data_IF_346571914384
#
_entry.id   IF_346571914384
#
_cell.length_a   1.000
_cell.length_b   1.000
_cell.length_c   1.000
_cell.angle_alpha   90.00
_cell.angle_beta   90.00
_cell.angle_gamma   90.00
#
_symmetry.space_group_name_H-M   'P 1'
#
loop_
_entity.id
_entity.type
_entity.pdbx_description
1 polymer ?
#
# COMPACT_ATOMS: atom_id res chain seq x y z
N UNK A 1 -1.53 48.02 2.70
CA UNK A 1 -0.20 47.36 3.24
C UNK A 1 -0.32 45.90 3.02
N UNK A 2 0.68 45.44 2.18
CA UNK A 2 0.44 43.59 1.52
C UNK A 2 1.35 42.95 2.79
N UNK A 3 1.13 42.28 3.21
CA UNK A 3 1.14 41.43 4.54
C UNK A 3 2.68 40.78 4.35
N UNK A 4 3.74 40.79 3.96
CA UNK A 4 5.03 40.26 3.41
C UNK A 4 5.57 39.40 4.16
N UNK A 5 4.62 39.27 5.70
CA UNK A 5 5.24 38.32 6.54
C UNK A 5 4.69 36.72 6.00
N UNK A 6 4.17 36.45 5.22
CA UNK A 6 3.75 34.85 4.60
C UNK A 6 4.03 34.36 3.83
N UNK A 7 5.62 35.30 2.82
CA UNK A 7 5.70 34.53 1.84
C UNK A 7 6.87 33.71 2.05
N UNK A 8 7.59 33.19 3.31
CA UNK A 8 8.90 32.35 3.47
C UNK A 8 7.89 31.37 4.48
N UNK A 9 7.06 31.27 4.53
CA UNK A 9 6.61 30.51 5.81
C UNK A 9 5.96 29.04 5.29
N UNK A 10 6.97 27.68 5.54
CA UNK A 10 6.90 26.22 4.97
C UNK A 10 5.45 25.83 5.23
N UNK A 11 4.30 25.68 5.25
CA UNK A 11 3.34 25.10 5.62
C UNK A 11 3.59 23.77 5.62
N UNK A 12 3.47 22.94 6.50
CA UNK A 12 3.43 21.55 7.40
C UNK A 12 2.38 21.15 7.55
N UNK A 13 1.72 20.12 7.57
CA UNK A 13 0.71 19.21 7.58
C UNK A 13 0.56 18.36 8.91
N UNK A 14 -0.42 19.00 9.66
CA UNK A 14 -1.16 18.58 11.03
C UNK A 14 -1.76 17.20 10.91
N UNK A 15 -2.15 16.55 11.53
CA UNK A 15 -2.95 15.41 11.58
C UNK A 15 -4.48 16.09 11.69
N UNK A 16 -4.66 17.32 12.39
CA UNK A 16 -6.03 17.76 12.08
C UNK A 16 -6.40 18.75 10.92
N UNK A 17 -5.38 19.06 9.51
CA UNK A 17 -5.70 18.97 8.20
C UNK A 17 -5.60 18.95 7.53
N UNK A 18 -5.31 16.98 7.82
CA UNK A 18 -4.99 16.01 6.99
C UNK A 18 -6.52 15.56 6.41
N UNK A 19 -7.22 15.70 5.13
CA UNK A 19 -8.28 15.30 4.74
C UNK A 19 -7.68 13.22 3.99
N UNK A 20 -8.19 12.32 4.27
CA UNK A 20 -8.11 11.10 3.72
C UNK A 20 -9.09 10.96 3.13
N UNK A 21 -8.70 10.51 1.67
CA UNK A 21 -9.92 9.95 0.61
C UNK A 21 -9.56 8.59 0.64
N UNK A 22 -11.07 7.76 0.59
CA UNK A 22 -10.93 5.94 0.15
C UNK A 22 -11.07 5.50 -1.22
N UNK A 23 -9.68 4.93 -1.26
CA UNK A 23 -9.86 4.47 -3.01
C UNK A 23 -9.63 3.23 -3.01
N UNK A 24 -10.31 2.68 -4.30
CA UNK A 24 -10.65 1.31 -4.62
C UNK A 24 -9.17 1.19 -5.65
N UNK A 25 -9.34 0.35 -5.74
CA UNK A 25 -7.89 -0.58 -6.58
C UNK A 25 -8.31 -2.22 -7.26
N UNK A 26 -8.71 -2.08 -8.38
CA UNK A 26 -9.11 -3.96 -9.10
C UNK A 26 -7.14 -4.49 -9.36
N UNK A 27 -7.08 -5.39 -8.69
CA UNK A 27 -5.51 -6.10 -8.77
C UNK A 27 -5.76 -6.79 -9.97
N UNK A 28 -6.93 -7.01 -10.37
CA UNK A 28 -6.98 -7.92 -11.74
C UNK A 28 -6.31 -7.82 -12.91
N UNK A 29 -5.59 -9.09 -13.76
CA UNK A 29 -4.51 -8.80 -14.27
C UNK A 29 -3.65 -7.59 -14.32
N UNK A 30 -3.31 -7.32 -13.06
CA UNK A 30 -2.16 -6.09 -12.73
C UNK A 30 -0.93 -6.77 -12.23
N UNK A 31 0.17 -6.10 -12.76
CA UNK A 31 1.13 -7.06 -12.01
C UNK A 31 1.61 -6.84 -10.63
N UNK A 32 2.48 -7.72 -9.65
CA UNK A 32 2.15 -7.12 -8.19
C UNK A 32 3.10 -5.91 -7.92
N UNK A 33 4.40 -6.09 -8.21
CA UNK A 33 5.24 -5.10 -7.80
C UNK A 33 4.99 -3.65 -8.66
N UNK A 34 4.42 -3.78 -9.79
CA UNK A 34 3.94 -2.29 -10.26
C UNK A 34 2.99 -1.80 -9.45
N UNK A 35 1.80 -2.33 -9.80
CA UNK A 35 0.97 -1.85 -8.49
C UNK A 35 1.19 -1.72 -7.18
N UNK A 36 1.87 -2.54 -6.67
CA UNK A 36 2.16 -2.28 -5.28
C UNK A 36 3.27 -1.22 -5.17
N UNK A 37 3.88 -0.54 -5.85
CA UNK A 37 4.62 0.83 -6.20
C UNK A 37 4.11 1.76 -6.13
N UNK A 38 2.40 1.67 -7.09
CA UNK A 38 1.77 3.28 -6.98
C UNK A 38 1.25 2.96 -5.57
N UNK A 39 0.46 1.81 -5.09
CA UNK A 39 -0.19 1.99 -3.82
C UNK A 39 0.70 2.44 -2.39
N UNK A 40 1.71 1.92 -2.45
CA UNK A 40 2.65 2.45 -1.21
C UNK A 40 2.95 4.32 -1.61
N UNK A 41 3.17 4.25 -3.50
CA UNK A 41 3.23 5.89 -3.11
C UNK A 41 1.68 6.55 -2.96
N UNK A 42 0.61 6.11 -2.58
CA UNK A 42 -0.55 7.09 -2.73
C UNK A 42 -1.08 6.73 -0.65
N UNK A 43 -0.57 5.36 -0.24
CA UNK A 43 -0.96 5.64 1.52
C UNK A 43 0.18 5.84 1.89
N UNK A 44 1.49 5.90 1.39
CA UNK A 44 2.08 7.49 2.04
C UNK A 44 1.68 8.71 1.50
N UNK A 45 1.02 9.14 0.80
CA UNK A 45 0.49 10.51 0.73
C UNK A 45 1.61 11.40 -0.46
N UNK A 46 2.09 10.81 -1.01
CA UNK A 46 3.44 10.67 -1.70
C UNK A 46 3.11 11.95 -3.23
N UNK A 47 1.40 11.65 -3.60
CA UNK A 47 0.77 12.32 -4.71
C UNK A 47 -0.12 13.56 -3.99
N UNK A 48 -0.07 13.78 -2.70
CA UNK A 48 -0.55 15.37 -2.39
C UNK A 48 0.43 16.47 -1.88
N UNK A 49 0.10 17.20 -2.95
CA UNK A 49 0.88 18.45 -2.03
C UNK A 49 0.94 18.90 -1.04
N UNK A 50 0.47 18.91 -0.54
CA UNK A 50 0.61 19.33 1.06
C UNK A 50 1.46 17.94 1.79
N UNK A 51 2.32 16.71 0.98
CA UNK A 51 3.18 15.77 1.73
C UNK A 51 4.00 16.58 2.81
N UNK A 52 3.86 16.05 4.13
CA UNK A 52 4.72 16.03 4.90
C UNK A 52 5.62 15.02 5.76
N UNK A 53 7.00 14.54 5.38
CA UNK A 53 7.83 13.55 5.58
C UNK A 53 6.92 12.42 7.38
N UNK A 54 7.06 13.36 8.14
CA UNK A 54 6.76 12.74 9.46
C UNK A 54 5.49 12.87 10.56
N UNK A 55 4.71 13.00 9.19
CA UNK A 55 2.89 12.65 9.28
C UNK A 55 2.43 12.35 8.40
N UNK A 56 1.39 11.05 8.87
CA UNK A 56 0.35 10.23 8.43
C UNK A 56 -0.50 10.80 7.24
N UNK A 57 -0.02 11.58 6.20
CA UNK A 57 -0.68 12.12 4.98
C UNK A 57 -1.75 11.86 3.89
N UNK A 58 -1.55 10.14 3.55
CA UNK A 58 -2.12 9.58 2.76
C UNK A 58 -3.01 8.97 3.18
N UNK A 59 -3.72 8.02 1.67
CA UNK A 59 -5.22 7.78 1.62
C UNK A 59 -5.49 6.45 2.43
N UNK A 60 -6.36 6.37 2.55
CA UNK A 60 -7.20 4.61 2.33
C UNK A 60 -7.06 4.22 1.09
N UNK A 61 -6.25 2.31 1.10
CA UNK A 61 -6.50 2.22 -0.13
C UNK A 61 -7.06 0.81 0.18
N UNK A 62 -8.18 0.38 -0.50
CA UNK A 62 -8.65 -0.82 -0.87
C UNK A 62 -8.39 -1.84 -1.81
N UNK A 63 -7.82 -2.84 -1.97
CA UNK A 63 -7.57 -3.56 -3.17
C UNK A 63 -8.56 -4.78 -3.18
N UNK A 64 -9.22 -5.29 -4.24
CA UNK A 64 -9.89 -5.90 -4.75
C UNK A 64 -9.46 -7.36 -5.51
N UNK A 65 -9.69 -8.51 -5.77
CA UNK A 65 -9.40 -9.16 -6.75
C UNK A 65 -7.88 -9.34 -6.59
N UNK A 66 -7.70 -9.78 -5.03
CA UNK A 66 -6.04 -9.91 -4.84
C UNK A 66 -5.53 -11.51 -5.85
N UNK A 67 -6.55 -12.19 -5.71
CA UNK A 67 -6.57 -13.48 -6.11
C UNK A 67 -6.37 -13.68 -7.97
N UNK A 68 -6.69 -12.73 -8.21
CA UNK A 68 -6.36 -12.62 -9.82
C UNK A 68 -4.86 -12.15 -10.46
N UNK A 69 -4.02 -11.41 -9.60
CA UNK A 69 -3.02 -10.98 -9.86
C UNK A 69 -1.58 -11.80 -10.43
N UNK A 70 -0.85 -10.84 -11.18
CA UNK A 70 -0.02 -11.55 -11.85
C UNK A 70 1.47 -11.42 -11.45
N UNK A 71 2.77 -12.35 -11.58
CA UNK A 71 3.98 -11.74 -11.59
C UNK A 71 4.15 -12.06 -12.58
N UNK A 72 5.64 -11.46 -12.86
CA UNK A 72 6.06 -11.43 -14.11
C UNK A 72 7.39 -12.68 -13.92
N UNK A 73 7.64 -12.94 -15.01
CA UNK A 73 8.51 -14.66 -15.44
C UNK A 73 8.10 -15.66 -14.93
N UNK A 74 9.47 -16.59 -13.83
CA UNK A 74 8.99 -17.20 -13.23
C UNK A 74 9.05 -17.47 -11.62
N UNK A 75 8.70 -16.30 -11.22
CA UNK A 75 8.55 -15.40 -10.10
C UNK A 75 7.52 -16.47 -9.17
N UNK A 76 6.56 -17.00 -9.52
CA UNK A 76 5.44 -18.13 -9.12
C UNK A 76 6.35 -19.04 -8.30
N UNK A 77 7.42 -19.63 -9.41
CA UNK A 77 8.30 -20.88 -8.67
C UNK A 77 9.52 -20.51 -7.96
N UNK A 78 10.06 -19.70 -8.29
CA UNK A 78 11.29 -18.86 -7.79
C UNK A 78 11.18 -18.25 -6.62
N UNK A 79 10.08 -17.55 -6.42
CA UNK A 79 9.96 -16.41 -5.36
C UNK A 79 9.79 -16.76 -4.03
N UNK A 80 10.60 -17.31 -3.03
CA UNK A 80 10.64 -17.51 -1.59
C UNK A 80 10.52 -16.40 0.00
N UNK A 81 9.15 -16.50 0.21
CA UNK A 81 9.20 -15.96 0.93
C UNK A 81 9.73 -16.21 2.62
N UNK A 82 10.71 -15.88 3.14
CA UNK A 82 11.49 -16.58 3.90
C UNK A 82 11.33 -15.89 5.27
N UNK A 83 10.54 -16.23 6.60
CA UNK A 83 10.86 -15.99 8.06
C UNK A 83 12.13 -17.08 8.29
N UNK A 84 12.60 -15.92 9.66
CA UNK A 84 13.20 -16.92 10.53
C UNK A 84 12.48 -17.16 12.00
N UNK A 85 12.61 -18.49 12.82
CA UNK A 85 12.04 -18.24 14.19
C UNK A 85 13.08 -17.95 15.07
N UNK A 86 14.16 -17.43 14.66
CA UNK A 86 15.05 -17.17 16.02
C UNK A 86 16.40 -17.91 16.31
N UNK A 87 16.04 -19.61 16.08
CA UNK A 87 16.69 -20.97 16.50
C UNK A 87 17.42 -21.00 15.49
N UNK A 88 18.48 -21.70 15.67
CA UNK A 88 19.76 -22.55 15.00
C UNK A 88 18.91 -23.58 13.87
N UNK A 89 18.52 -22.99 12.80
CA UNK A 89 17.77 -23.95 11.73
C UNK A 89 16.39 -23.19 11.27
N UNK A 90 16.25 -22.70 12.08
CA UNK A 90 15.10 -21.77 12.27
C UNK A 90 14.73 -21.07 10.53
N UNK A 91 15.11 -21.16 9.84
CA UNK A 91 14.40 -20.42 8.18
C UNK A 91 13.35 -21.71 7.75
N UNK A 92 12.48 -20.67 7.77
CA UNK A 92 11.43 -21.43 6.95
C UNK A 92 10.93 -20.47 5.72
N UNK A 93 11.11 -21.37 4.50
CA UNK A 93 10.37 -20.85 3.10
C UNK A 93 9.23 -21.03 3.05
N UNK A 94 8.19 -19.96 1.92
CA UNK A 94 7.00 -20.43 1.80
C UNK A 94 7.00 -19.86 -0.22
N UNK A 95 7.07 -21.01 -1.34
CA UNK A 95 7.21 -20.19 -2.27
C UNK A 95 5.71 -19.03 -2.64
N UNK A 96 5.70 -17.86 -3.25
CA UNK A 96 4.71 -17.59 -3.93
C UNK A 96 3.40 -17.85 -4.70
N UNK A 97 3.64 -19.19 -4.92
CA UNK A 97 2.47 -19.89 -5.30
C UNK A 97 1.68 -20.64 -4.39
N UNK A 98 2.19 -20.73 -3.51
CA UNK A 98 1.90 -21.57 -2.43
C UNK A 98 1.40 -20.75 -1.43
N UNK A 99 1.83 -19.48 -1.32
CA UNK A 99 1.09 -18.67 -0.08
C UNK A 99 -0.08 -17.77 -1.61
N UNK A 100 0.06 -17.69 -2.07
CA UNK A 100 -0.98 -17.28 -3.22
C UNK A 100 -2.32 -18.69 -3.13
N UNK A 101 -2.31 -19.69 -2.75
CA UNK A 101 -2.80 -20.66 -2.54
C UNK A 101 -3.92 -20.19 -1.29
N UNK A 102 -2.90 -19.94 -0.25
CA UNK A 102 -3.24 -20.20 1.39
C UNK A 102 -4.17 -19.47 1.78
N UNK A 103 -3.27 -17.95 1.45
CA UNK A 103 -3.60 -16.16 1.56
C UNK A 103 -3.49 -15.59 0.58
N UNK A 104 -4.00 -15.27 -0.79
CA UNK A 104 -4.12 -14.55 -1.49
C UNK A 104 -3.85 -12.84 -1.31
N UNK A 105 -4.32 -12.49 0.03
CA UNK A 105 -4.15 -10.95 0.63
C UNK A 105 -2.76 -11.03 1.36
N UNK A 106 -2.10 -12.06 1.94
CA UNK A 106 -1.07 -11.76 2.43
C UNK A 106 0.18 -11.89 1.51
N UNK A 107 0.39 -11.91 -0.19
CA UNK A 107 0.95 -11.61 -1.27
C UNK A 107 0.93 -10.28 -1.40
N UNK A 108 -0.04 -9.65 -1.67
CA UNK A 108 -0.33 -8.25 -1.65
C UNK A 108 0.39 -7.37 -0.50
N UNK A 109 -0.30 -7.58 0.69
CA UNK A 109 0.31 -6.81 2.21
C UNK A 109 1.46 -6.72 2.21
N UNK A 110 2.36 -7.99 2.04
CA UNK A 110 3.82 -8.14 1.75
C UNK A 110 4.54 -7.91 0.79
N UNK A 111 4.12 -7.35 0.11
CA UNK A 111 4.46 -6.34 -1.20
C UNK A 111 4.75 -5.22 -0.98
N UNK A 112 3.22 -4.39 0.04
CA UNK A 112 2.83 -2.76 -0.03
C UNK A 112 4.12 -2.53 1.44
N UNK A 113 4.26 -3.47 1.73
CA UNK A 113 4.60 -3.58 3.04
C UNK A 113 5.81 -3.51 3.13
N UNK A 114 6.31 -4.15 2.21
CA UNK A 114 8.36 -4.30 1.87
C UNK A 114 8.48 -2.63 1.26
N UNK A 115 7.21 -2.31 0.42
CA UNK A 115 7.94 -1.04 0.14
C UNK A 115 7.80 0.88 0.84
N UNK A 116 6.44 0.21 2.24
CA UNK A 116 6.56 1.66 2.93
C UNK A 116 8.15 1.41 4.32
N UNK A 117 8.27 2.52 4.38
CA UNK A 117 9.31 2.95 5.50
C UNK A 117 9.43 2.09 6.33
N UNK A 118 10.42 1.55 7.07
CA UNK A 118 10.70 0.08 8.31
C UNK A 118 10.43 1.08 9.53
N UNK A 119 9.46 2.06 10.09
CA UNK A 119 9.41 2.93 10.96
C UNK A 119 8.42 3.03 11.74
N UNK A 120 8.14 3.19 12.90
CA UNK A 120 6.50 3.48 13.81
C UNK A 120 6.05 4.41 12.82
N UNK A 121 5.74 5.46 11.94
CA UNK A 121 5.44 5.72 10.84
C UNK A 121 5.08 4.92 9.90
N UNK A 122 5.82 4.14 9.38
CA UNK A 122 5.66 3.06 8.28
C UNK A 122 4.05 2.33 8.68
N UNK A 123 4.53 1.90 9.92
CA UNK A 123 3.95 0.58 10.65
C UNK A 123 2.49 1.14 11.20
N UNK A 124 2.57 2.43 11.44
CA UNK A 124 0.92 3.19 11.13
C UNK A 124 0.00 3.45 10.06
N UNK A 125 0.80 3.53 8.98
CA UNK A 125 0.72 3.96 7.94
C UNK A 125 0.08 2.38 6.95
N UNK A 126 0.86 1.34 7.24
CA UNK A 126 0.67 0.47 6.56
C UNK A 126 -1.22 -0.16 7.32
N UNK A 127 -1.29 0.19 8.47
CA UNK A 127 -3.18 0.25 8.54
C UNK A 127 -3.90 0.79 7.57
N UNK A 128 -3.60 1.37 6.82
CA UNK A 128 -4.36 2.07 5.78
C UNK A 128 -5.06 1.82 4.43
N UNK A 129 -4.17 0.28 4.62
CA UNK A 129 -4.10 -0.41 3.44
C UNK A 129 -5.06 -1.66 3.70
N UNK A 130 -6.07 -2.45 2.62
CA UNK A 130 -7.17 -3.03 2.80
C UNK A 130 -7.06 -4.11 1.56
N UNK A 131 -6.94 -5.41 1.95
CA UNK A 131 -7.03 -5.98 0.72
C UNK A 131 -8.05 -7.57 1.04
N UNK A 132 -8.34 -7.30 -0.25
CA UNK A 132 -9.83 -8.68 -0.32
C UNK A 132 -9.50 -9.74 -1.35
N UNK A 133 -9.43 -10.85 -1.31
CA UNK A 133 -9.48 -11.50 -2.21
C UNK A 133 -10.04 -11.60 -3.43
N UNK A 134 -11.58 -11.45 -3.17
CA UNK A 134 -12.42 -11.53 -4.23
C UNK A 134 -12.68 -10.14 -4.81
N UNK A 135 -13.94 -9.76 -4.98
CA UNK A 135 -14.77 -8.44 -5.48
C UNK A 135 -15.32 -7.56 -4.59
N UNK A 136 -15.85 -8.43 -3.25
CA UNK A 136 -16.36 -7.76 -1.94
C UNK A 136 -15.38 -7.27 -1.29
N UNK A 137 -16.04 -6.36 -0.36
CA UNK A 137 -15.28 -5.46 0.58
C UNK A 137 -16.50 -5.20 1.78
N UNK A 138 -15.78 -5.32 2.74
CA UNK A 138 -16.41 -4.27 3.74
C UNK A 138 -16.40 -2.57 4.04
N UNK A 139 -15.94 -2.06 3.06
CA UNK A 139 -15.95 -0.97 3.22
C UNK A 139 -16.41 0.08 2.09
N UNK A 140 -17.80 -0.42 2.14
CA UNK A 140 -18.61 0.12 0.90
C UNK A 140 -19.84 1.73 1.39
N UNK A 141 -20.14 1.03 2.83
CA UNK A 141 -20.33 2.35 3.75
C UNK A 141 -19.25 3.82 3.31
N UNK A 142 -17.89 3.63 3.20
CA UNK A 142 -16.99 4.48 2.85
C UNK A 142 -17.21 5.16 1.41
N UNK A 143 -18.27 4.96 0.57
CA UNK A 143 -18.03 4.94 -0.58
C UNK A 143 -16.88 5.42 -1.32
N UNK A 144 -15.90 3.95 -1.34
CA UNK A 144 -14.46 4.25 -2.06
C UNK A 144 -14.85 4.62 -3.52
N UNK A 145 -13.76 5.39 -4.13
CA UNK A 145 -13.46 5.95 -5.32
C UNK A 145 -12.45 4.98 -6.21
N UNK A 146 -13.27 4.45 -7.52
CA UNK A 146 -12.04 3.84 -7.92
C UNK A 146 -11.16 4.02 -8.49
N UNK A 147 -10.02 3.92 -8.83
CA UNK A 147 -8.72 4.72 -9.41
C UNK A 147 -8.32 3.45 -10.46
N UNK A 148 -7.74 4.21 -11.63
CA UNK A 148 -6.59 3.70 -12.24
C UNK A 148 -5.77 3.95 -11.86
N UNK A 149 -4.46 3.51 -11.69
CA UNK A 149 -3.09 3.10 -11.34
C UNK A 149 -2.56 3.89 -12.17
N UNK A 150 -2.80 3.35 -13.36
CA UNK A 150 -1.75 4.18 -14.57
C UNK A 150 -1.80 5.77 -14.80
N UNK A 151 -2.98 6.28 -13.90
CA UNK A 151 -2.97 8.00 -13.63
C UNK A 151 -2.22 8.73 -13.32
N UNK A 152 -1.75 7.92 -12.34
CA UNK A 152 -0.63 8.06 -11.09
C UNK A 152 0.78 8.03 -11.25
N UNK A 153 1.37 9.11 -12.13
CA UNK A 153 2.81 9.61 -12.30
C UNK A 153 3.58 9.79 -10.90
#
# INVERSE_FOLDING_TARGET
>A
MKNYKNRYITTSANSSTIKKDWLLVDARGKFLGRMASKVAKIIRGKHKTNYTPHVDCGDNVVIINADQIKLSGDKWNQKEYIRHTGYPGGKKGVLAKDLMKKHPTRLVEKAVKGMLPKNKLGRSINKNLYVYAGEEHNQSSQKPRLINLDDIK
#
